data_IF_411948905602
#
_entry.id   IF_411948905602
#
_cell.length_a   1.000
_cell.length_b   1.000
_cell.length_c   1.000
_cell.angle_alpha   90.00
_cell.angle_beta   90.00
_cell.angle_gamma   90.00
#
_symmetry.space_group_name_H-M   'P 1'
#
loop_
_entity.id
_entity.type
_entity.pdbx_description
1 polymer ?
#
# COMPACT_ATOMS: atom_id res chain seq x y z
N UNK A 1 -23.58 -22.45 27.52
CA UNK A 1 -23.89 -20.79 27.78
C UNK A 1 -23.23 -20.47 27.34
N UNK A 2 -23.11 -18.90 26.64
CA UNK A 2 -21.94 -17.72 26.37
C UNK A 2 -21.38 -17.23 27.26
N UNK A 3 -19.97 -17.71 28.06
CA UNK A 3 -19.92 -16.50 28.44
C UNK A 3 -19.09 -15.16 28.21
N UNK A 4 -19.75 -14.00 28.75
CA UNK A 4 -19.12 -13.09 28.41
C UNK A 4 -17.72 -12.54 28.97
N UNK A 5 -16.86 -11.95 28.27
CA UNK A 5 -15.27 -11.74 28.74
C UNK A 5 -15.42 -10.80 29.87
N UNK A 6 -15.15 -10.71 31.01
CA UNK A 6 -14.74 -9.75 31.83
C UNK A 6 -13.43 -8.71 31.26
N UNK A 7 -13.91 -7.66 31.21
CA UNK A 7 -12.83 -6.26 30.51
C UNK A 7 -12.91 -5.04 31.74
N UNK A 8 -11.57 -5.05 32.53
CA UNK A 8 -11.41 -3.66 33.09
C UNK A 8 -10.36 -3.58 32.73
N UNK A 9 -10.30 -2.09 32.70
CA UNK A 9 -9.40 -1.18 31.91
C UNK A 9 -8.77 -0.36 33.17
N UNK A 10 -7.71 0.14 33.32
CA UNK A 10 -7.25 1.29 34.20
C UNK A 10 -6.74 2.37 33.18
N UNK A 11 -6.97 3.62 33.73
CA UNK A 11 -5.96 4.61 33.36
C UNK A 11 -6.23 6.02 34.29
N UNK A 12 -5.42 7.07 33.70
CA UNK A 12 -5.29 8.08 34.68
C UNK A 12 -5.74 8.89 33.71
N UNK A 13 -5.90 10.54 34.75
CA UNK A 13 -6.30 11.98 34.09
C UNK A 13 -5.31 12.69 33.37
N UNK A 14 -4.20 12.16 33.67
CA UNK A 14 -3.26 12.61 32.40
C UNK A 14 -3.40 11.67 31.33
N UNK A 15 -3.72 10.43 31.05
CA UNK A 15 -3.90 10.28 30.05
C UNK A 15 -4.49 10.26 29.51
N UNK A 16 -6.15 10.73 29.97
CA UNK A 16 -7.61 11.55 28.96
C UNK A 16 -6.77 12.97 28.59
N UNK A 17 -6.20 13.74 29.44
CA UNK A 17 -5.82 14.85 29.49
C UNK A 17 -5.09 15.17 28.03
N UNK A 18 -3.53 14.00 27.73
CA UNK A 18 -3.03 13.92 26.99
C UNK A 18 -3.88 13.62 25.38
N UNK A 19 -5.08 12.63 25.47
CA UNK A 19 -5.53 12.06 24.79
C UNK A 19 -6.76 13.31 23.96
N UNK A 20 -7.15 13.74 24.66
CA UNK A 20 -8.26 14.58 24.31
C UNK A 20 -7.26 16.17 23.93
N UNK A 21 -6.48 16.52 24.45
CA UNK A 21 -5.78 17.81 24.38
C UNK A 21 -6.70 18.83 24.77
N UNK A 22 -7.93 18.89 25.76
CA UNK A 22 -8.56 19.04 26.92
C UNK A 22 -8.55 18.61 28.05
N UNK A 23 -8.91 19.83 29.17
CA UNK A 23 -8.57 19.26 31.00
C UNK A 23 -10.20 19.22 31.05
N UNK A 24 -10.80 17.50 31.34
CA UNK A 24 -11.87 17.06 31.38
C UNK A 24 -12.10 16.60 32.99
N UNK A 25 -12.58 17.39 33.87
CA UNK A 25 -12.86 16.99 35.01
C UNK A 25 -12.65 15.65 35.65
N UNK A 26 -12.60 14.99 36.55
CA UNK A 26 -12.20 13.33 37.33
C UNK A 26 -13.65 13.22 37.72
N UNK A 27 -14.73 14.07 37.83
CA UNK A 27 -16.00 14.13 37.87
C UNK A 27 -16.50 13.86 37.29
N UNK A 28 -16.50 14.45 36.17
CA UNK A 28 -17.40 14.41 34.78
C UNK A 28 -16.60 13.27 34.32
N UNK A 29 -15.63 12.84 34.27
CA UNK A 29 -14.92 11.20 33.51
C UNK A 29 -15.79 10.42 34.00
N UNK A 30 -15.98 10.41 35.33
CA UNK A 30 -16.90 9.36 36.53
C UNK A 30 -18.19 9.85 35.98
N UNK A 31 -18.67 10.80 35.93
CA UNK A 31 -20.33 10.89 35.53
C UNK A 31 -20.42 10.32 34.53
N UNK A 32 -19.99 10.95 33.11
CA UNK A 32 -19.88 10.23 31.76
C UNK A 32 -20.14 8.50 31.78
N UNK A 33 -18.80 8.13 32.38
CA UNK A 33 -18.71 6.60 32.34
C UNK A 33 -19.32 5.75 33.52
N UNK A 34 -20.10 6.07 34.01
CA UNK A 34 -20.90 5.21 34.91
C UNK A 34 -22.36 5.62 34.27
N UNK A 35 -22.68 6.52 33.72
CA UNK A 35 -23.92 7.01 32.98
C UNK A 35 -23.91 6.03 31.83
N UNK A 36 -23.39 5.73 31.34
CA UNK A 36 -22.72 4.59 30.30
C UNK A 36 -23.01 3.46 30.63
N UNK A 37 -23.11 3.34 32.01
CA UNK A 37 -22.75 1.80 32.38
C UNK A 37 -21.84 1.04 32.74
N UNK A 38 -20.39 1.95 32.89
CA UNK A 38 -19.21 1.58 33.15
C UNK A 38 -19.14 0.74 34.93
N UNK A 39 -18.66 -0.01 35.04
CA UNK A 39 -18.65 0.16 36.55
C UNK A 39 -17.45 0.81 37.35
N UNK A 40 -17.31 2.31 37.71
CA UNK A 40 -16.19 2.51 38.06
C UNK A 40 -15.80 3.41 39.18
N UNK A 41 -14.52 2.97 39.71
CA UNK A 41 -13.69 3.02 40.85
C UNK A 41 -12.81 4.15 40.67
N UNK A 42 -12.19 5.07 41.65
CA UNK A 42 -11.38 6.16 41.43
C UNK A 42 -10.52 6.11 43.10
N UNK A 43 -9.12 6.57 42.46
CA UNK A 43 -8.37 6.38 43.32
C UNK A 43 -7.24 7.80 43.43
N UNK A 44 -7.87 8.97 43.53
CA UNK A 44 -6.96 9.90 43.27
C UNK A 44 -7.11 10.69 41.86
N UNK A 45 -6.21 10.56 41.06
CA UNK A 45 -6.49 10.69 39.38
C UNK A 45 -6.36 9.53 38.48
N UNK A 46 -6.46 8.24 39.55
CA UNK A 46 -6.51 7.21 38.58
C UNK A 46 -8.14 6.37 38.80
N UNK A 47 -8.67 6.23 37.51
CA UNK A 47 -9.44 5.34 37.23
C UNK A 47 -9.50 3.74 36.87
N UNK A 48 -10.29 3.52 37.60
CA UNK A 48 -10.68 2.05 37.02
C UNK A 48 -12.20 1.51 36.33
N UNK A 49 -12.11 1.22 34.99
CA UNK A 49 -13.15 1.17 34.28
C UNK A 49 -13.81 -0.60 34.37
N UNK A 50 -14.52 -1.22 34.89
CA UNK A 50 -15.52 -2.53 34.75
C UNK A 50 -16.33 -1.76 33.17
N UNK A 51 -16.22 -3.08 32.13
CA UNK A 51 -16.66 -2.94 30.93
C UNK A 51 -17.91 -3.51 31.27
N UNK A 52 -18.95 -3.11 30.78
CA UNK A 52 -20.29 -4.14 30.90
C UNK A 52 -20.07 -4.90 30.06
N UNK A 53 -20.80 -6.34 29.95
CA UNK A 53 -20.75 -7.16 29.13
C UNK A 53 -21.09 -6.85 28.02
N UNK A 54 -22.16 -6.43 27.74
CA UNK A 54 -23.07 -5.65 26.10
C UNK A 54 -21.41 -5.09 25.39
N UNK A 55 -20.46 -4.46 26.07
CA UNK A 55 -19.52 -3.74 25.38
C UNK A 55 -18.25 -4.47 25.12
N UNK A 56 -18.29 -5.84 26.27
CA UNK A 56 -16.99 -6.45 26.31
C UNK A 56 -16.44 -7.46 25.31
N UNK A 57 -17.59 -7.57 24.05
CA UNK A 57 -16.84 -8.36 22.99
C UNK A 57 -16.46 -7.59 22.02
N UNK A 58 -15.48 -7.48 21.97
CA UNK A 58 -14.63 -6.47 21.03
C UNK A 58 -14.75 -5.48 20.55
N UNK A 59 -15.74 -4.69 21.24
CA UNK A 59 -16.34 -3.15 20.84
C UNK A 59 -15.23 -2.58 22.08
N UNK A 60 -15.42 -2.25 23.53
CA UNK A 60 -13.92 -2.23 24.37
C UNK A 60 -13.40 -2.68 25.10
N UNK A 61 -11.91 -2.32 24.74
CA UNK A 61 -11.12 -3.30 25.33
C UNK A 61 -9.71 -2.71 25.60
N UNK A 62 -9.72 -1.57 24.62
CA UNK A 62 -8.36 -0.79 24.97
C UNK A 62 -8.81 0.68 26.10
N UNK A 63 -7.72 1.13 26.89
CA UNK A 63 -7.86 2.60 27.09
C UNK A 63 -8.22 4.24 25.97
N UNK A 64 -7.82 3.57 24.72
CA UNK A 64 -8.47 4.83 24.20
C UNK A 64 -10.11 4.76 23.45
N UNK A 65 -11.04 3.18 23.70
CA UNK A 65 -12.11 3.16 23.43
C UNK A 65 -12.78 3.95 24.58
N UNK A 66 -12.10 3.78 25.96
CA UNK A 66 -12.43 4.75 26.88
C UNK A 66 -12.28 5.84 26.91
N UNK A 67 -11.50 6.80 26.27
CA UNK A 67 -11.25 7.97 25.72
C UNK A 67 -12.83 8.29 24.53
N UNK A 68 -12.57 7.30 23.72
CA UNK A 68 -13.89 7.19 22.57
C UNK A 68 -15.04 7.94 23.38
N UNK A 69 -15.56 7.13 24.57
CA UNK A 69 -16.76 7.08 25.45
C UNK A 69 -16.54 8.13 25.69
N UNK A 70 -15.76 8.84 26.72
CA UNK A 70 -15.61 10.50 27.26
C UNK A 70 -15.92 10.78 25.91
N UNK A 71 -15.20 11.44 25.11
CA UNK A 71 -15.07 12.28 23.75
C UNK A 71 -16.56 12.61 23.36
N UNK A 72 -17.12 11.56 22.98
CA UNK A 72 -18.28 11.44 22.30
C UNK A 72 -19.43 12.16 23.05
N UNK A 73 -19.67 12.45 24.10
CA UNK A 73 -20.34 12.25 25.24
C UNK A 73 -20.30 13.65 25.40
N UNK A 74 -19.44 14.32 25.72
CA UNK A 74 -18.86 15.83 25.47
C UNK A 74 -18.78 16.56 24.58
N UNK A 75 -19.07 15.64 23.47
CA UNK A 75 -19.07 16.33 21.78
C UNK A 75 -18.23 16.65 21.35
N UNK A 76 -17.97 16.44 20.30
CA UNK A 76 -17.02 16.61 18.83
C UNK A 76 -16.95 18.26 18.73
N UNK A 77 -17.92 18.59 18.60
CA UNK A 77 -18.00 20.38 18.23
C UNK A 77 -17.62 21.06 19.04
N UNK A 78 -17.53 20.56 20.59
CA UNK A 78 -16.78 21.32 21.96
C UNK A 78 -15.09 21.44 21.48
N UNK A 79 -14.50 20.87 20.49
CA UNK A 79 -13.31 20.99 20.45
C UNK A 79 -12.76 22.18 19.86
N UNK A 80 -11.52 22.81 20.31
CA UNK A 80 -11.13 23.92 19.82
C UNK A 80 -9.93 23.31 18.45
N UNK A 81 -10.27 23.85 17.20
CA UNK A 81 -9.27 23.24 16.30
C UNK A 81 -8.02 24.12 16.21
N UNK A 82 -7.26 22.89 16.79
CA UNK A 82 -6.11 23.48 16.59
C UNK A 82 -5.61 22.64 14.92
N UNK A 83 -4.36 23.55 14.48
CA UNK A 83 -3.28 22.87 13.17
C UNK A 83 -2.30 22.71 13.70
N UNK A 84 -2.25 20.81 13.67
CA UNK A 84 -0.97 20.57 14.08
C UNK A 84 0.69 21.46 13.74
N UNK A 85 1.45 21.89 14.47
CA UNK A 85 2.68 22.51 14.57
C UNK A 85 3.50 21.15 14.64
N UNK A 86 4.31 21.35 13.85
CA UNK A 86 5.81 20.31 13.47
C UNK A 86 7.03 21.52 12.68
N UNK A 87 7.93 21.38 13.23
CA UNK A 87 8.99 21.64 12.30
C UNK A 87 9.16 21.21 11.19
N UNK A 88 9.69 22.10 10.42
CA UNK A 88 10.24 21.45 9.09
C UNK A 88 11.65 20.98 8.77
N UNK A 89 11.70 19.64 8.59
CA UNK A 89 12.94 19.66 8.13
C UNK A 89 13.36 18.64 6.79
N UNK A 90 14.44 18.94 6.31
CA UNK A 90 14.85 18.66 4.69
C UNK A 90 14.81 16.91 4.35
N UNK A 91 13.87 16.38 4.17
CA UNK A 91 13.56 14.62 4.12
C UNK A 91 14.80 14.30 2.97
N UNK A 92 15.64 13.57 2.86
CA UNK A 92 16.75 12.90 2.83
C UNK A 92 15.95 11.72 1.85
N UNK A 93 15.99 11.82 0.18
CA UNK A 93 15.60 10.76 -0.39
C UNK A 93 16.65 9.76 -0.43
N UNK A 94 15.91 8.49 -0.17
CA UNK A 94 16.08 7.23 -0.59
C UNK A 94 16.99 7.09 -1.70
N UNK A 95 18.15 6.49 -1.38
CA UNK A 95 19.13 6.07 -2.84
C UNK A 95 17.83 5.24 -4.08
N UNK A 96 17.00 4.18 -3.54
CA UNK A 96 16.10 3.88 -4.59
C UNK A 96 15.40 4.89 -5.18
N UNK A 97 14.52 5.96 -4.37
CA UNK A 97 13.69 6.87 -4.99
C UNK A 97 14.54 7.40 -5.76
N UNK A 98 15.74 8.21 -5.18
CA UNK A 98 16.87 8.58 -6.70
C UNK A 98 17.06 8.04 -7.51
N UNK A 99 17.25 6.45 -8.02
CA UNK A 99 17.28 5.89 -9.09
C UNK A 99 16.23 6.00 -9.52
N UNK A 100 15.13 5.46 -9.08
CA UNK A 100 13.35 5.33 -9.70
C UNK A 100 13.60 6.93 -10.45
N UNK A 101 13.61 8.15 -9.80
CA UNK A 101 13.32 9.57 -10.64
C UNK A 101 13.96 9.89 -11.47
N UNK A 102 15.65 9.38 -11.64
CA UNK A 102 16.16 9.55 -12.82
C UNK A 102 15.69 8.34 -13.80
N UNK A 103 15.29 7.20 -13.11
CA UNK A 103 14.80 6.31 -14.84
C UNK A 103 13.75 6.88 -15.32
N UNK A 104 12.60 7.28 -14.57
CA UNK A 104 11.44 8.38 -14.98
C UNK A 104 12.17 9.32 -15.90
N UNK A 105 12.81 10.39 -15.41
CA UNK A 105 13.09 11.45 -16.08
C UNK A 105 13.54 11.09 -17.58
N UNK A 106 14.50 9.85 -17.39
CA UNK A 106 15.23 9.69 -18.89
C UNK A 106 13.94 8.47 -19.62
N UNK A 107 12.83 8.37 -19.12
CA UNK A 107 12.38 7.42 -20.22
C UNK A 107 11.48 8.38 -20.78
N UNK A 108 10.64 9.31 -19.69
CA UNK A 108 10.05 10.50 -20.16
C UNK A 108 10.34 11.64 -21.15
N UNK A 109 11.38 11.99 -20.32
CA UNK A 109 12.36 13.33 -21.32
C UNK A 109 13.09 12.93 -22.23
N UNK A 110 13.81 11.87 -22.41
CA UNK A 110 14.49 11.28 -23.44
C UNK A 110 13.86 10.72 -24.66
N UNK A 111 12.99 9.54 -24.07
CA UNK A 111 12.22 8.39 -24.94
C UNK A 111 11.01 8.93 -25.02
N UNK A 112 10.55 9.74 -24.65
CA UNK A 112 8.65 9.85 -24.65
C UNK A 112 7.75 9.11 -24.67
N UNK A 113 8.35 8.17 -23.10
CA UNK A 113 7.48 7.28 -22.69
C UNK A 113 6.46 7.54 -21.93
N UNK A 114 5.18 6.94 -21.93
CA UNK A 114 4.10 7.41 -20.85
C UNK A 114 4.51 6.02 -20.01
N UNK A 115 4.30 6.72 -18.26
CA UNK A 115 4.06 6.16 -17.28
C UNK A 115 2.96 6.02 -17.16
N UNK A 116 3.04 4.66 -16.65
CA UNK A 116 1.80 3.89 -16.21
C UNK A 116 1.91 3.07 -15.02
N UNK A 117 0.29 3.12 -14.03
CA UNK A 117 0.02 2.06 -12.90
C UNK A 117 -0.52 1.25 -12.97
N UNK A 118 0.01 0.10 -12.86
CA UNK A 118 -1.56 -1.08 -12.54
C UNK A 118 -1.50 -1.70 -11.33
N UNK A 119 -2.54 -2.51 -11.09
CA UNK A 119 -2.76 -2.97 -9.52
C UNK A 119 -1.99 -4.14 -9.90
N UNK A 120 -1.30 -4.47 -8.53
CA UNK A 120 -0.36 -5.82 -8.22
C UNK A 120 -0.90 -6.89 -8.18
N UNK A 121 -2.21 -7.32 -8.44
CA UNK A 121 -3.16 -8.43 -9.01
C UNK A 121 -3.24 -8.48 -10.46
N UNK A 122 -3.25 -9.90 -10.70
CA UNK A 122 -3.58 -10.20 -11.97
C UNK A 122 -5.13 -10.56 -12.14
N UNK A 123 -5.63 -9.76 -13.30
CA UNK A 123 -7.32 -10.13 -14.00
C UNK A 123 -6.84 -11.86 -14.48
N UNK A 124 -7.18 -12.54 -14.31
CA UNK A 124 -7.13 -14.20 -14.45
C UNK A 124 -7.65 -14.31 -16.03
N UNK A 125 -8.74 -13.99 -16.66
CA UNK A 125 -8.83 -13.89 -17.91
C UNK A 125 -8.38 -12.93 -19.07
N UNK A 126 -7.10 -12.42 -18.38
CA UNK A 126 -5.99 -11.71 -19.02
C UNK A 126 -5.32 -11.92 -19.80
N UNK A 127 -4.67 -13.28 -18.10
CA UNK A 127 -3.62 -14.19 -18.63
C UNK A 127 -4.07 -15.21 -19.27
N UNK A 128 -5.59 -15.74 -19.27
CA UNK A 128 -5.64 -16.41 -20.43
C UNK A 128 -5.76 -16.05 -21.89
N UNK A 129 -6.07 -14.80 -21.89
CA UNK A 129 -6.27 -14.45 -23.54
C UNK A 129 -4.84 -14.39 -23.90
N UNK A 130 -3.81 -14.62 -23.19
CA UNK A 130 -2.07 -14.34 -23.65
C UNK A 130 -1.74 -15.81 -23.61
N UNK A 131 -2.54 -17.04 -23.22
CA UNK A 131 -2.36 -18.05 -23.38
C UNK A 131 -0.86 -18.29 -22.02
N UNK A 132 -1.11 -17.66 -20.65
CA UNK A 132 -0.11 -17.60 -19.64
C UNK A 132 -0.80 -18.37 -18.96
N UNK A 133 0.29 -19.09 -18.57
CA UNK A 133 -0.18 -19.78 -17.03
C UNK A 133 0.18 -19.17 -15.85
N UNK A 134 -0.63 -19.22 -14.47
CA UNK A 134 -0.50 -18.33 -13.63
C UNK A 134 -0.73 -19.59 -12.08
N UNK A 135 -0.01 -20.76 -12.25
CA UNK A 135 -0.16 -21.83 -11.82
C UNK A 135 0.75 -21.69 -10.09
N UNK A 136 2.00 -20.80 -10.45
CA UNK A 136 2.65 -20.80 -9.76
C UNK A 136 2.79 -19.50 -8.50
N UNK A 137 1.92 -18.61 -8.77
CA UNK A 137 1.52 -17.23 -8.33
C UNK A 137 1.17 -17.06 -7.11
N UNK A 138 1.13 -16.30 -6.01
CA UNK A 138 0.89 -16.55 -4.51
C UNK A 138 -0.84 -15.92 -5.14
N UNK A 139 -1.23 -16.83 -4.18
CA UNK A 139 -2.85 -16.33 -4.03
C UNK A 139 -3.44 -15.83 -3.02
N UNK A 140 -4.45 -15.12 -2.54
CA UNK A 140 -5.05 -14.76 -1.91
C UNK A 140 -6.17 -16.00 -1.41
N UNK A 141 -6.22 -15.72 -0.06
CA UNK A 141 -6.84 -16.42 0.73
C UNK A 141 -8.51 -16.11 0.07
N UNK A 142 -8.54 -15.05 0.56
CA UNK A 142 -10.11 -14.34 0.89
C UNK A 142 -10.34 -13.28 -0.31
N UNK A 143 -10.18 -13.58 -1.65
CA UNK A 143 -10.14 -12.38 -2.58
C UNK A 143 -11.77 -12.18 -2.99
N UNK A 144 -12.30 -10.77 -2.64
CA UNK A 144 -13.60 -10.47 -3.03
C UNK A 144 -14.05 -10.35 -4.80
N UNK A 145 -13.09 -10.88 -5.18
CA UNK A 145 -13.22 -11.26 -7.14
C UNK A 145 -12.53 -12.30 -7.18
N UNK A 146 -13.08 -13.73 -8.08
CA UNK A 146 -12.45 -14.76 -8.45
C UNK A 146 -11.07 -14.41 -9.29
N UNK A 147 -11.60 -13.32 -10.34
CA UNK A 147 -10.42 -12.78 -11.36
C UNK A 147 -9.60 -12.33 -10.66
N UNK A 148 -9.44 -11.69 -9.69
CA UNK A 148 -7.71 -11.28 -8.93
C UNK A 148 -7.26 -11.76 -7.88
N UNK A 149 -7.66 -13.48 -7.75
CA UNK A 149 -7.01 -14.04 -6.55
C UNK A 149 -5.92 -14.34 -6.64
N UNK A 150 -5.07 -13.50 -7.72
CA UNK A 150 -3.76 -13.85 -7.72
C UNK A 150 -2.84 -12.90 -7.96
N UNK A 151 -1.54 -13.05 -7.50
CA UNK A 151 -0.86 -11.69 -7.54
C UNK A 151 0.52 -12.05 -8.26
N UNK A 152 1.26 -10.53 -9.26
CA UNK A 152 1.98 -10.78 -10.28
C UNK A 152 3.15 -11.25 -10.03
N UNK A 153 4.07 -11.75 -10.62
CA UNK A 153 5.36 -12.02 -10.59
C UNK A 153 5.87 -11.26 -12.10
N UNK A 154 5.32 -10.94 -12.37
CA UNK A 154 5.62 -10.26 -13.56
C UNK A 154 4.78 -8.62 -14.23
N UNK A 155 4.87 -7.65 -14.25
CA UNK A 155 4.19 -6.54 -15.36
C UNK A 155 4.20 -7.27 -16.94
N UNK A 156 4.70 -7.56 -17.30
CA UNK A 156 4.91 -7.88 -18.83
C UNK A 156 3.40 -8.31 -19.28
N UNK A 157 2.28 -9.22 -18.94
CA UNK A 157 1.27 -9.40 -19.37
C UNK A 157 0.18 -8.15 -19.02
N UNK A 158 0.16 -7.69 -17.97
CA UNK A 158 -0.54 -6.31 -17.37
C UNK A 158 0.23 -5.21 -18.45
N UNK A 159 0.92 -5.04 -19.48
CA UNK A 159 1.47 -3.97 -20.32
C UNK A 159 1.03 -4.26 -20.75
N UNK A 160 1.11 -5.35 -21.68
CA UNK A 160 0.34 -6.40 -22.85
C UNK A 160 -0.98 -5.88 -23.94
N UNK A 161 -1.77 -6.45 -22.38
CA UNK A 161 -3.25 -5.74 -22.61
C UNK A 161 -3.42 -4.24 -22.19
N UNK A 162 -2.51 -3.65 -21.85
CA UNK A 162 -2.68 -1.59 -21.56
C UNK A 162 -2.82 -1.81 -23.22
N UNK A 163 -1.36 -2.20 -23.59
CA UNK A 163 -1.23 -1.59 -25.11
C UNK A 163 -2.21 -2.33 -26.19
N UNK A 164 -2.95 -3.14 -26.25
CA UNK A 164 -3.91 -3.77 -26.53
C UNK A 164 -4.73 -3.21 -26.51
N UNK A 165 -5.41 -2.69 -25.42
CA UNK A 165 -6.45 -1.45 -25.40
C UNK A 165 -6.22 -0.13 -25.91
N UNK A 166 -5.15 -0.02 -25.89
CA UNK A 166 -4.41 1.32 -26.83
C UNK A 166 -3.87 1.53 -27.69
N UNK A 167 -4.65 0.91 -28.91
CA UNK A 167 -3.63 0.33 -29.81
C UNK A 167 -4.33 1.38 -30.46
N UNK A 168 -5.29 2.00 -30.31
CA UNK A 168 -6.38 3.02 -31.40
C UNK A 168 -5.46 4.81 -31.19
N UNK A 169 -4.57 4.86 -30.19
CA UNK A 169 -4.22 6.29 -29.68
C UNK A 169 -3.38 6.35 -30.51
N UNK A 170 -2.45 6.15 -30.93
CA UNK A 170 -1.49 6.21 -31.55
C UNK A 170 -0.94 5.48 -32.84
N UNK A 171 -0.17 5.44 -33.95
CA UNK A 171 0.53 4.34 -34.90
C UNK A 171 1.74 3.58 -34.03
N UNK A 172 2.67 4.56 -33.33
CA UNK A 172 3.17 3.94 -32.15
C UNK A 172 3.16 4.55 -31.12
N UNK A 173 3.68 4.14 -29.60
CA UNK A 173 4.08 4.63 -28.62
C UNK A 173 4.90 3.60 -27.46
N UNK A 174 5.14 4.26 -26.50
CA UNK A 174 5.92 3.46 -25.41
C UNK A 174 4.87 3.70 -24.49
N UNK A 175 5.27 2.75 -23.36
CA UNK A 175 4.95 3.02 -21.84
C UNK A 175 5.75 1.92 -21.03
N UNK A 176 5.89 2.88 -19.86
CA UNK A 176 6.30 2.25 -18.49
C UNK A 176 5.80 1.99 -17.16
N UNK A 177 6.34 1.10 -16.59
CA UNK A 177 5.84 1.17 -15.12
C UNK A 177 7.08 0.82 -14.18
N UNK A 178 7.05 1.51 -13.30
CA UNK A 178 7.94 0.85 -12.21
C UNK A 178 7.40 0.76 -10.70
N UNK A 179 7.24 -0.98 -10.47
CA UNK A 179 5.92 -1.81 -9.97
C UNK A 179 6.33 -2.63 -9.10
N UNK A 180 6.01 -2.85 -8.17
CA UNK A 180 6.15 -4.37 -7.14
C UNK A 180 5.61 -5.94 -8.02
N UNK A 181 6.21 -6.63 -8.03
CA UNK A 181 6.29 -8.15 -8.24
C UNK A 181 6.24 -9.17 -7.03
N UNK A 182 5.44 -9.85 -6.93
CA UNK A 182 5.76 -11.25 -5.94
C UNK A 182 5.68 -12.10 -6.76
N UNK A 183 7.70 -12.93 -6.10
CA UNK A 183 8.22 -13.93 -6.38
C UNK A 183 8.13 -15.24 -5.23
N UNK A 184 6.51 -15.19 -4.50
CA UNK A 184 6.26 -16.06 -3.75
C UNK A 184 6.32 -15.54 -2.46
N UNK A 185 6.49 -16.15 -1.49
CA UNK A 185 6.17 -16.11 0.09
C UNK A 185 7.26 -16.60 0.77
N UNK A 186 7.79 -16.03 2.07
CA UNK A 186 9.03 -16.52 3.06
C UNK A 186 8.77 -17.62 4.04
N UNK A 187 9.36 -17.75 4.98
CA UNK A 187 9.82 -18.47 6.02
C UNK A 187 8.11 -17.55 7.08
N UNK A 188 8.11 -16.47 6.99
CA UNK A 188 7.05 -15.95 7.97
C UNK A 188 6.18 -15.78 7.42
N UNK A 189 5.77 -16.88 5.62
CA UNK A 189 4.46 -16.11 4.98
C UNK A 189 4.57 -14.51 4.75
N UNK A 190 4.94 -13.93 4.80
CA UNK A 190 5.20 -12.95 4.14
C UNK A 190 5.48 -12.74 2.19
N UNK A 191 4.57 -11.85 1.52
CA UNK A 191 5.04 -11.68 0.11
C UNK A 191 6.81 -11.42 0.12
N UNK A 192 7.29 -12.21 -0.85
CA UNK A 192 8.87 -12.16 -1.47
C UNK A 192 8.47 -10.82 -2.27
N UNK A 193 8.55 -9.30 -1.94
CA UNK A 193 8.21 -8.15 -3.06
C UNK A 193 9.76 -7.68 -3.87
N UNK A 194 9.60 -7.58 -5.19
CA UNK A 194 10.67 -7.02 -5.22
C UNK A 194 9.94 -5.78 -6.51
N UNK A 195 10.38 -4.98 -6.54
CA UNK A 195 10.33 -3.63 -7.28
C UNK A 195 11.14 -4.00 -8.78
N UNK A 196 10.24 -3.88 -9.61
CA UNK A 196 11.25 -4.12 -11.43
C UNK A 196 10.60 -3.09 -12.04
N UNK A 197 11.47 -2.51 -13.13
CA UNK A 197 11.20 -1.62 -14.40
C UNK A 197 10.39 -2.81 -15.72
N UNK A 198 9.47 -2.11 -15.98
CA UNK A 198 9.46 -2.63 -17.05
C UNK A 198 9.00 -1.94 -18.68
N UNK A 199 9.29 -2.01 -19.06
CA UNK A 199 9.32 -1.07 -20.51
C UNK A 199 8.38 -1.27 -21.74
N UNK A 200 7.36 -1.39 -22.57
CA UNK A 200 6.49 -1.65 -23.55
C UNK A 200 6.48 -0.74 -24.64
N UNK A 201 7.25 -1.28 -25.63
CA UNK A 201 7.13 -0.32 -27.05
C UNK A 201 6.13 -0.95 -28.27
N UNK A 202 5.20 -0.18 -28.84
CA UNK A 202 4.20 -0.64 -29.28
C UNK A 202 4.39 0.26 -31.23
N UNK A 203 4.42 -0.21 -31.99
CA UNK A 203 4.49 0.45 -33.10
C UNK A 203 3.70 -0.52 -34.66
N UNK A 204 2.75 0.31 -35.28
CA UNK A 204 2.27 0.04 -36.57
C UNK A 204 3.18 -0.34 -37.79
N UNK A 205 4.42 0.94 -37.71
CA UNK A 205 5.03 0.94 -38.63
C UNK A 205 6.16 0.62 -38.44
N UNK A 206 7.09 0.31 -37.45
CA UNK A 206 8.64 -0.28 -37.26
C UNK A 206 8.28 -1.63 -36.97
N UNK A 207 9.26 -2.38 -37.13
CA UNK A 207 9.74 -3.73 -37.51
C UNK A 207 10.35 -4.11 -36.25
N UNK A 208 9.92 -5.00 -35.90
CA UNK A 208 10.75 -5.69 -34.66
C UNK A 208 12.19 -5.33 -34.13
N UNK A 209 12.88 -5.56 -35.10
CA UNK A 209 14.32 -5.30 -34.97
C UNK A 209 14.60 -4.05 -35.01
N UNK A 210 13.75 -3.10 -34.92
CA UNK A 210 13.81 -1.58 -34.77
C UNK A 210 13.30 -1.59 -33.86
N UNK A 211 12.28 -1.94 -33.28
CA UNK A 211 12.36 -2.02 -31.71
C UNK A 211 13.27 -2.69 -30.60
N UNK A 212 13.20 -3.51 -30.90
CA UNK A 212 14.25 -4.24 -30.16
C UNK A 212 15.60 -3.22 -29.78
N UNK A 213 16.03 -2.57 -30.90
CA UNK A 213 17.59 -1.67 -31.40
C UNK A 213 16.92 -0.74 -29.96
N UNK A 214 15.88 0.29 -30.34
CA UNK A 214 15.52 1.38 -29.60
C UNK A 214 15.23 0.74 -27.94
N UNK A 215 14.56 -0.37 -27.48
CA UNK A 215 14.36 -0.64 -26.22
C UNK A 215 16.08 -0.88 -25.78
N UNK A 216 17.11 -1.73 -26.21
CA UNK A 216 18.26 -1.66 -26.28
C UNK A 216 18.99 -0.98 -25.79
N UNK A 217 19.25 0.09 -26.58
CA UNK A 217 19.29 1.51 -26.21
C UNK A 217 18.86 2.57 -24.84
N UNK A 218 17.27 2.26 -24.75
CA UNK A 218 17.33 2.76 -23.53
C UNK A 218 17.82 2.58 -22.41
N UNK A 219 17.82 0.96 -22.08
CA UNK A 219 18.21 0.22 -20.93
C UNK A 219 20.31 0.50 -21.01
N UNK A 220 21.23 0.28 -22.24
CA UNK A 220 22.27 1.39 -22.46
C UNK A 220 22.27 2.30 -21.95
N UNK A 221 21.54 3.67 -21.97
CA UNK A 221 21.72 4.83 -21.39
C UNK A 221 21.09 5.02 -20.09
N UNK A 222 20.35 4.10 -19.93
CA UNK A 222 19.66 4.20 -18.18
C UNK A 222 20.52 3.97 -17.19
N UNK A 223 21.22 2.41 -17.76
CA UNK A 223 22.31 1.72 -16.56
C UNK A 223 23.66 2.60 -16.73
N UNK A 224 24.20 3.30 -17.78
CA UNK A 224 25.11 4.10 -17.99
C UNK A 224 25.03 5.52 -17.43
N UNK A 225 24.23 6.03 -17.21
CA UNK A 225 23.84 7.98 -16.81
C UNK A 225 23.25 7.61 -15.50
N UNK A 226 22.71 5.90 -14.90
CA UNK A 226 22.71 5.91 -13.25
C UNK A 226 23.49 5.10 -12.33
N UNK A 227 24.41 4.19 -13.24
CA UNK A 227 24.96 2.91 -12.44
C UNK A 227 26.72 3.56 -13.18
N UNK A 228 26.74 4.38 -13.82
CA UNK A 228 27.98 4.28 -14.55
C UNK A 228 28.76 2.93 -15.18
N UNK A 229 27.84 1.93 -15.70
CA UNK A 229 28.22 0.97 -15.98
C UNK A 229 27.95 0.54 -17.47
N UNK A 230 28.44 -0.22 -18.33
CA UNK A 230 28.46 -0.58 -19.70
C UNK A 230 27.42 -2.15 -19.22
N UNK A 231 26.33 -2.13 -20.60
CA UNK A 231 25.83 -3.20 -20.38
C UNK A 231 26.34 -4.26 -21.98
N UNK A 232 26.62 -5.52 -21.55
CA UNK A 232 26.72 -7.01 -22.23
C UNK A 232 25.49 -7.51 -22.65
N UNK A 233 25.50 -7.57 -24.07
CA UNK A 233 24.04 -8.64 -24.72
C UNK A 233 24.65 -9.58 -25.15
N UNK A 234 23.94 -10.68 -24.86
CA UNK A 234 23.88 -12.33 -25.50
C UNK A 234 22.93 -12.76 -25.64
N UNK A 235 22.72 -14.03 -26.67
CA UNK A 235 21.63 -14.05 -27.49
C UNK A 235 21.43 -14.95 -26.66
N UNK A 236 19.99 -15.52 -26.27
CA UNK A 236 19.59 -16.64 -25.80
C UNK A 236 18.85 -17.82 -26.30
N UNK A 237 18.67 -18.81 -26.40
CA UNK A 237 18.40 -19.91 -27.18
C UNK A 237 17.02 -19.85 -26.31
N UNK A 238 17.14 -19.58 -25.18
CA UNK A 238 15.61 -20.03 -24.18
C UNK A 238 14.45 -19.83 -24.87
N UNK A 239 13.44 -20.22 -24.40
CA UNK A 239 11.82 -19.87 -24.01
C UNK A 239 11.61 -19.96 -22.76
N UNK A 240 10.84 -18.64 -22.24
CA UNK A 240 10.43 -18.41 -21.17
C UNK A 240 8.95 -17.88 -21.47
N UNK A 241 8.67 -19.25 -20.21
CA UNK A 241 6.98 -18.34 -19.77
C UNK A 241 7.42 -17.29 -18.54
N UNK A 242 6.45 -16.04 -19.14
CA UNK A 242 6.61 -15.18 -18.11
C UNK A 242 6.23 -15.13 -17.19
#
# INVERSE_FOLDING_TARGET
AFHYPKVQLSFDKAFVDRYTGINISSDEIMHTLTALGFGMTRDGDSFTADVPSWRATKDVTIKADIIEEITRIYGYDNFDLHTAESPLYPVRMSTEKTVEDKLKDILVKRYSLHEVHSYIWQYADDYKKLGIAVEDNVKLLNASNPNIETLRRSMIPTQLCQVKGNTGYAPSFGIFEIGHVIDGVDENKLAKEHKKLCVTLFSKVDNVETLYFRLRDMLCVAVSDILHKDLSFHAMTATHSY
#
